data_IF_835855227423
#
_entry.id   IF_835855227423
#
_cell.length_a   1.000
_cell.length_b   1.000
_cell.length_c   1.000
_cell.angle_alpha   90.00
_cell.angle_beta   90.00
_cell.angle_gamma   90.00
#
_symmetry.space_group_name_H-M   'P 1'
#
loop_
_entity.id
_entity.type
_entity.pdbx_description
1 polymer ?
#
# COMPACT_ATOMS: atom_id res chain seq x y z
N UNK A 1 12.31 18.32 1.37
CA UNK A 1 11.40 17.77 0.24
C UNK A 1 12.70 17.11 -0.62
N UNK A 2 12.01 15.96 -1.19
CA UNK A 2 13.09 15.34 -1.77
C UNK A 2 13.39 15.80 -2.72
N UNK A 3 14.74 16.24 -3.61
CA UNK A 3 15.46 16.69 -4.56
C UNK A 3 15.19 16.05 -5.73
N UNK A 4 14.71 14.74 -5.68
CA UNK A 4 14.73 13.55 -6.69
C UNK A 4 13.09 14.30 -7.65
N UNK A 5 12.17 14.32 -6.73
CA UNK A 5 11.11 14.78 -7.08
C UNK A 5 10.29 15.83 -6.51
N UNK A 6 11.13 16.72 -6.00
CA UNK A 6 10.41 17.89 -5.65
C UNK A 6 9.66 18.04 -4.89
N UNK A 7 9.48 16.86 -4.25
CA UNK A 7 7.88 16.56 -3.47
C UNK A 7 6.72 16.30 -4.09
N UNK A 8 6.83 16.15 -5.65
CA UNK A 8 5.20 15.06 -6.08
C UNK A 8 5.44 13.93 -5.89
N UNK A 9 6.54 13.32 -5.44
CA UNK A 9 6.24 11.86 -4.96
C UNK A 9 6.16 10.92 -6.33
N UNK A 10 6.59 11.56 -7.39
CA UNK A 10 6.68 10.84 -8.75
C UNK A 10 7.50 11.86 -9.54
N UNK A 11 8.42 10.75 -10.14
CA UNK A 11 9.62 11.15 -11.18
C UNK A 11 8.90 10.91 -12.26
N UNK A 12 9.44 11.90 -13.80
CA UNK A 12 9.39 11.82 -14.98
C UNK A 12 10.19 10.94 -15.30
N UNK A 13 9.96 9.75 -16.34
CA UNK A 13 11.30 8.72 -17.32
C UNK A 13 10.53 8.58 -18.80
N UNK A 14 11.56 9.12 -19.38
CA UNK A 14 11.26 9.09 -20.86
C UNK A 14 11.46 7.68 -21.52
N UNK A 15 9.93 7.34 -21.27
CA UNK A 15 10.25 5.46 -22.36
C UNK A 15 10.69 5.59 -23.59
N UNK A 16 10.58 4.90 -24.60
CA UNK A 16 10.84 5.20 -26.09
C UNK A 16 9.79 5.13 -26.81
N UNK A 17 8.59 4.43 -26.26
CA UNK A 17 7.32 4.89 -26.59
C UNK A 17 6.54 5.85 -25.89
N UNK A 18 7.19 6.97 -24.96
CA UNK A 18 6.20 8.29 -24.29
C UNK A 18 6.93 8.56 -22.78
N UNK A 19 5.75 9.43 -22.53
CA UNK A 19 6.43 10.00 -20.77
C UNK A 19 5.98 8.88 -20.04
N UNK A 20 6.36 8.13 -19.15
CA UNK A 20 6.27 7.50 -17.70
C UNK A 20 6.00 8.67 -16.72
N UNK A 21 5.58 8.29 -15.86
CA UNK A 21 5.64 8.66 -13.82
C UNK A 21 5.50 7.70 -13.65
N UNK A 22 7.09 7.46 -12.64
CA UNK A 22 7.09 5.89 -11.96
C UNK A 22 7.26 6.44 -10.35
N UNK A 23 6.88 6.16 -9.84
CA UNK A 23 6.68 6.52 -8.52
C UNK A 23 8.18 6.64 -7.78
N UNK A 24 8.77 7.70 -6.62
CA UNK A 24 10.30 8.48 -6.54
C UNK A 24 10.82 7.18 -5.86
N UNK A 25 11.64 6.44 -6.44
CA UNK A 25 12.61 5.99 -5.69
C UNK A 25 13.22 6.56 -4.22
N UNK A 26 13.59 7.42 -4.16
CA UNK A 26 13.74 8.10 -2.89
C UNK A 26 13.15 8.68 -1.92
N UNK A 27 11.57 8.42 -2.50
CA UNK A 27 10.24 8.52 -1.67
C UNK A 27 9.36 7.33 -1.65
N UNK A 28 9.80 6.61 -1.73
CA UNK A 28 9.32 4.92 -1.57
C UNK A 28 8.24 4.97 -0.38
N UNK A 29 6.66 5.10 -1.24
CA UNK A 29 5.98 5.15 -0.11
C UNK A 29 6.36 4.74 1.12
N UNK A 30 6.52 4.97 2.15
CA UNK A 30 6.50 4.37 3.60
C UNK A 30 5.46 3.37 3.41
N UNK A 31 6.29 1.96 3.41
CA UNK A 31 5.13 0.94 3.67
C UNK A 31 3.94 1.10 4.27
N UNK A 32 2.96 1.27 3.62
CA UNK A 32 1.99 2.07 4.93
C UNK A 32 1.68 1.13 5.90
N UNK A 33 1.69 1.88 7.13
CA UNK A 33 1.54 0.36 7.88
C UNK A 33 0.33 -0.10 7.87
N UNK A 34 0.49 -1.26 7.96
CA UNK A 34 -0.79 -2.51 7.42
C UNK A 34 -1.67 -3.39 8.69
N UNK A 35 -0.88 -2.32 9.54
CA UNK A 35 -1.54 -2.86 10.96
C UNK A 35 -2.45 -3.03 11.28
N UNK A 36 -3.75 -1.42 10.90
CA UNK A 36 -4.96 -1.73 10.96
C UNK A 36 -5.66 -2.49 10.19
N UNK A 37 -5.16 -2.92 8.77
CA UNK A 37 -5.39 -3.66 7.71
C UNK A 37 -5.37 -5.09 8.43
N UNK A 38 -4.12 -5.56 9.29
CA UNK A 38 -4.30 -6.56 9.60
C UNK A 38 -4.95 -6.95 10.51
N UNK A 39 -5.39 -6.20 11.72
CA UNK A 39 -6.01 -5.63 12.61
C UNK A 39 -7.86 -5.93 11.98
N UNK A 40 -8.02 -5.50 11.14
CA UNK A 40 -9.37 -5.93 10.50
C UNK A 40 -9.64 -7.61 9.71
N UNK A 41 -8.41 -7.75 9.47
CA UNK A 41 -8.78 -9.21 8.70
C UNK A 41 -8.71 -10.17 9.83
N UNK A 42 -8.05 -9.59 11.36
CA UNK A 42 -7.78 -10.87 12.76
C UNK A 42 -9.18 -11.14 13.17
N UNK A 43 -10.06 -9.64 12.97
CA UNK A 43 -11.34 -9.65 13.32
C UNK A 43 -12.20 -10.57 12.54
N UNK A 44 -12.23 -10.41 11.25
CA UNK A 44 -13.43 -10.97 10.74
C UNK A 44 -12.88 -12.54 10.54
N UNK A 45 -11.83 -12.91 11.18
CA UNK A 45 -11.73 -14.29 10.56
C UNK A 45 -12.04 -14.75 12.30
N UNK A 46 -12.30 -13.95 13.06
CA UNK A 46 -12.45 -14.29 14.62
C UNK A 46 -14.08 -14.31 14.82
N UNK A 47 -14.51 -13.83 13.59
CA UNK A 47 -16.23 -13.88 13.89
C UNK A 47 -16.63 -14.40 12.75
N UNK A 48 -15.78 -15.16 11.77
CA UNK A 48 -16.09 -16.41 11.05
C UNK A 48 -15.84 -17.94 11.81
N UNK A 49 -14.88 -17.57 12.72
CA UNK A 49 -14.86 -18.94 13.96
C UNK A 49 -15.92 -19.00 14.92
N UNK A 50 -16.72 -17.93 15.15
CA UNK A 50 -17.85 -17.84 16.31
C UNK A 50 -18.63 -18.31 15.08
N UNK A 51 -19.33 -18.45 14.29
CA UNK A 51 -20.38 -18.59 13.52
C UNK A 51 -20.31 -19.91 13.37
N UNK A 52 -19.24 -20.62 12.96
CA UNK A 52 -18.95 -21.62 12.56
C UNK A 52 -19.13 -22.75 13.89
N UNK A 53 -18.38 -22.48 15.04
CA UNK A 53 -18.86 -22.59 16.44
C UNK A 53 -20.65 -22.74 16.55
N UNK A 54 -21.68 -22.02 16.19
CA UNK A 54 -22.51 -21.98 16.63
C UNK A 54 -24.01 -22.55 15.94
N UNK A 55 -23.19 -22.98 14.71
CA UNK A 55 -23.81 -23.74 14.02
C UNK A 55 -23.59 -25.45 13.78
N UNK A 56 -22.62 -25.98 14.91
CA UNK A 56 -22.86 -27.52 14.85
C UNK A 56 -23.24 -27.99 16.44
#
# INVERSE_FOLDING_TARGET
MCPLCNGRKSVHQDARIGTMFCACPNCRSESGDLTDVIKHLEALIAKMKTRVKQGA
#
